data_IF_779405323120
#
_entry.id   IF_779405323120
#
_cell.length_a   1.000
_cell.length_b   1.000
_cell.length_c   1.000
_cell.angle_alpha   90.00
_cell.angle_beta   90.00
_cell.angle_gamma   90.00
#
_symmetry.space_group_name_H-M   'P 1'
#
loop_
_entity.id
_entity.type
_entity.pdbx_description
1 polymer ?
#
# COMPACT_ATOMS: atom_id res chain seq x y z
N UNK A 1 21.79 -5.64 22.94
CA UNK A 1 21.64 -7.13 22.06
C UNK A 1 20.73 -6.00 21.06
N UNK A 2 20.87 -5.53 20.18
CA UNK A 2 20.04 -5.06 19.27
C UNK A 2 20.13 -5.81 17.82
N UNK A 3 19.17 -6.34 17.41
CA UNK A 3 19.12 -7.23 16.06
C UNK A 3 18.59 -6.32 15.44
N UNK A 4 18.80 -5.45 14.68
CA UNK A 4 18.62 -4.86 13.45
C UNK A 4 18.38 -5.73 12.24
N UNK A 5 17.10 -6.00 12.04
CA UNK A 5 16.27 -6.47 11.02
C UNK A 5 16.69 -6.28 9.57
N UNK A 6 17.31 -6.78 8.81
CA UNK A 6 17.18 -6.49 7.60
C UNK A 6 16.70 -6.92 6.63
N UNK A 7 14.95 -6.85 6.02
CA UNK A 7 14.84 -7.88 4.84
C UNK A 7 15.27 -7.03 3.46
N UNK A 8 16.00 -7.79 3.19
CA UNK A 8 16.66 -7.46 1.72
C UNK A 8 15.25 -8.55 0.73
N UNK A 9 15.12 -7.84 -0.61
CA UNK A 9 13.78 -7.97 -1.58
C UNK A 9 15.32 -8.55 -2.50
N UNK A 10 15.22 -9.42 -3.42
CA UNK A 10 16.24 -9.21 -4.38
C UNK A 10 15.15 -9.42 -5.62
N UNK A 11 15.27 -8.31 -6.51
CA UNK A 11 14.67 -8.18 -8.05
C UNK A 11 15.36 -8.71 -8.94
N UNK A 12 15.33 -9.68 -9.59
CA UNK A 12 15.89 -9.53 -10.91
C UNK A 12 15.15 -8.93 -12.53
N UNK A 13 16.78 -8.26 -12.89
CA UNK A 13 16.13 -7.33 -13.74
C UNK A 13 15.98 -8.39 -15.15
N UNK A 14 14.92 -7.92 -15.85
CA UNK A 14 14.89 -8.29 -17.13
C UNK A 14 15.33 -7.22 -18.51
N UNK A 15 15.87 -7.75 -19.23
CA UNK A 15 16.50 -6.49 -20.31
C UNK A 15 15.63 -6.78 -21.43
N UNK A 16 15.40 -6.01 -22.56
CA UNK A 16 14.79 -6.48 -23.70
C UNK A 16 15.39 -4.86 -25.08
N UNK A 17 16.06 -4.87 -25.55
CA UNK A 17 16.11 -4.04 -26.36
C UNK A 17 15.64 -4.54 -27.72
N UNK A 18 15.02 -3.14 -28.43
CA UNK A 18 15.22 -3.39 -29.82
C UNK A 18 14.22 -2.46 -30.36
N UNK A 19 15.50 -1.38 -30.71
CA UNK A 19 14.94 -0.43 -32.68
C UNK A 19 13.81 0.22 -33.08
N UNK A 20 13.93 1.28 -33.35
CA UNK A 20 13.24 2.41 -33.65
C UNK A 20 12.76 1.70 -35.54
N UNK A 21 12.15 2.75 -35.63
CA UNK A 21 12.49 3.98 -37.13
C UNK A 21 11.47 5.26 -36.53
N UNK A 22 11.41 6.32 -37.56
CA UNK A 22 10.94 7.74 -37.19
C UNK A 22 9.87 7.90 -38.17
N UNK A 23 8.73 8.40 -37.54
CA UNK A 23 8.07 9.47 -38.14
C UNK A 23 7.66 11.07 -37.74
N UNK A 24 7.80 12.13 -38.53
CA UNK A 24 7.49 13.57 -37.87
C UNK A 24 6.77 14.30 -38.15
N UNK A 25 5.50 14.40 -37.25
CA UNK A 25 4.69 15.80 -36.78
C UNK A 25 4.96 16.68 -35.81
N UNK A 26 4.82 18.07 -36.28
CA UNK A 26 5.15 18.72 -34.73
C UNK A 26 3.79 19.99 -35.11
N UNK A 27 3.32 20.12 -33.79
CA UNK A 27 2.06 21.19 -33.27
C UNK A 27 1.07 20.43 -32.60
N UNK A 28 0.62 20.86 -31.92
CA UNK A 28 0.49 21.86 -30.83
C UNK A 28 0.01 21.44 -29.60
N UNK A 29 1.23 21.12 -28.55
CA UNK A 29 0.93 20.38 -27.07
C UNK A 29 0.78 21.82 -26.14
N UNK A 30 -0.50 21.96 -25.72
CA UNK A 30 -0.63 22.74 -24.60
C UNK A 30 -0.27 22.21 -23.76
N UNK A 31 0.74 22.85 -23.12
CA UNK A 31 1.67 22.48 -22.12
C UNK A 31 0.65 22.80 -20.77
N UNK A 32 -0.27 22.61 -19.98
CA UNK A 32 -0.66 22.73 -19.15
C UNK A 32 0.20 21.98 -17.94
N UNK A 33 0.90 22.75 -17.64
CA UNK A 33 1.89 22.56 -16.00
C UNK A 33 0.60 22.74 -14.94
N UNK A 34 -0.35 21.64 -15.34
CA UNK A 34 -0.60 21.02 -13.59
C UNK A 34 0.71 20.62 -12.89
N UNK A 35 0.95 21.45 -11.96
CA UNK A 35 1.69 20.99 -10.88
C UNK A 35 1.29 19.63 -10.07
N UNK A 36 1.66 18.71 -11.13
CA UNK A 36 0.97 17.04 -11.06
C UNK A 36 1.58 16.59 -9.67
N UNK A 37 1.37 17.20 -8.21
CA UNK A 37 0.68 16.38 -7.20
C UNK A 37 -0.48 15.62 -7.20
N UNK A 38 0.02 15.07 -8.84
CA UNK A 38 -1.57 13.62 -8.07
C UNK A 38 -1.90 13.65 -7.01
N UNK A 39 -3.09 14.21 -6.62
CA UNK A 39 -4.02 13.97 -5.28
C UNK A 39 -3.98 12.04 -5.47
N UNK A 40 -2.79 11.93 -4.62
CA UNK A 40 -3.00 10.22 -4.87
C UNK A 40 -4.12 9.31 -3.65
N UNK A 41 -4.96 9.43 -3.84
CA UNK A 41 -6.26 8.92 -2.86
C UNK A 41 -5.73 8.06 -1.74
N UNK A 42 -5.73 8.32 -0.59
CA UNK A 42 -4.82 8.26 0.64
C UNK A 42 -5.73 6.74 0.89
N UNK A 43 -5.22 5.52 0.46
CA UNK A 43 -5.66 4.13 0.91
C UNK A 43 -6.08 4.07 2.43
N UNK A 44 -6.69 3.78 3.13
CA UNK A 44 -6.80 3.64 4.88
C UNK A 44 -7.59 2.13 4.93
N UNK A 45 -6.74 1.03 5.66
CA UNK A 45 -6.91 -0.15 6.24
C UNK A 45 -7.66 0.49 7.42
N UNK A 46 -9.11 -0.25 7.32
CA UNK A 46 -9.92 0.20 8.93
C UNK A 46 -10.08 -1.57 9.52
N UNK A 47 -9.56 -1.06 11.05
CA UNK A 47 -9.97 -2.11 11.73
C UNK A 47 -11.40 -1.77 12.44
N UNK A 48 -12.04 -2.67 12.41
CA UNK A 48 -13.05 -2.66 13.33
C UNK A 48 -13.55 -3.27 14.43
N UNK A 49 -13.26 -3.07 15.30
CA UNK A 49 -13.33 -4.05 16.84
C UNK A 49 -14.92 -3.65 17.42
N UNK A 50 -14.92 -5.17 17.57
CA UNK A 50 -16.20 -4.70 18.67
C UNK A 50 -16.35 -4.46 20.09
N UNK A 51 -16.94 -3.68 20.49
CA UNK A 51 -16.76 -2.98 21.56
C UNK A 51 -17.34 -3.65 23.03
N UNK A 52 -18.16 -4.95 22.48
CA UNK A 52 -18.22 -5.62 23.55
C UNK A 52 -17.14 -7.00 24.01
N UNK A 53 -15.87 -7.03 23.09
CA UNK A 53 -14.68 -7.36 23.45
C UNK A 53 -13.57 -6.75 23.68
N UNK A 54 -13.52 -5.51 23.62
CA UNK A 54 -13.04 -4.64 24.30
C UNK A 54 -12.81 -4.23 25.42
N UNK A 55 -14.46 -4.35 26.10
CA UNK A 55 -14.67 -3.99 27.50
C UNK A 55 -14.27 -5.91 28.04
N UNK A 56 -14.46 -6.56 27.46
CA UNK A 56 -14.55 -7.81 28.39
C UNK A 56 -12.81 -8.97 27.70
N UNK A 57 -12.36 -8.42 27.36
CA UNK A 57 -11.28 -9.27 26.81
C UNK A 57 -9.55 -8.28 26.92
N UNK A 58 -8.83 -9.09 27.43
CA UNK A 58 -7.33 -8.44 27.33
C UNK A 58 -7.09 -7.98 26.58
N UNK A 59 -6.45 -6.71 26.62
CA UNK A 59 -5.64 -5.70 25.05
C UNK A 59 -5.24 -6.71 24.53
N UNK A 60 -3.81 -7.24 24.73
CA UNK A 60 -3.07 -8.13 23.75
C UNK A 60 -4.38 -8.82 22.75
N UNK A 61 -5.07 -9.43 23.53
CA UNK A 61 -6.11 -10.48 22.99
C UNK A 61 -7.06 -9.67 21.77
N UNK A 62 -7.47 -8.73 22.05
CA UNK A 62 -7.69 -7.48 21.08
C UNK A 62 -6.94 -7.30 20.04
N UNK A 63 -5.61 -6.52 20.82
CA UNK A 63 -4.49 -5.80 19.39
C UNK A 63 -4.37 -7.60 18.53
N UNK A 64 -4.11 -8.76 18.89
CA UNK A 64 -3.75 -9.79 18.47
C UNK A 64 -4.89 -9.90 17.52
N UNK A 65 -5.84 -10.14 17.62
CA UNK A 65 -7.16 -10.45 16.70
C UNK A 65 -7.22 -9.22 15.63
N UNK A 66 -6.84 -7.96 15.74
CA UNK A 66 -6.64 -6.31 14.92
C UNK A 66 -5.47 -6.77 13.76
N UNK A 67 -4.56 -6.99 14.30
CA UNK A 67 -3.08 -7.91 13.83
C UNK A 67 -3.50 -8.87 12.69
N UNK A 68 -4.45 -9.85 12.93
CA UNK A 68 -4.73 -11.18 12.36
C UNK A 68 -5.62 -10.48 11.06
N UNK A 69 -6.74 -9.92 11.52
CA UNK A 69 -7.76 -9.18 9.91
C UNK A 69 -6.89 -8.43 9.45
N UNK A 70 -6.32 -7.23 9.63
CA UNK A 70 -5.34 -6.62 9.13
C UNK A 70 -4.28 -7.30 8.01
N UNK A 71 -4.13 -8.35 8.42
CA UNK A 71 -3.24 -9.51 7.21
C UNK A 71 -3.84 -10.31 7.00
N UNK A 72 -4.76 -10.85 7.20
CA UNK A 72 -5.58 -11.52 6.49
C UNK A 72 -6.73 -11.01 4.99
N UNK A 73 -7.05 -9.06 5.42
CA UNK A 73 -7.33 -9.26 4.27
C UNK A 73 -6.73 -8.51 3.36
N UNK A 74 -5.71 -7.92 3.62
CA UNK A 74 -4.42 -8.03 2.80
C UNK A 74 -4.17 -9.21 2.14
N UNK A 75 -4.03 -10.71 2.44
CA UNK A 75 -3.63 -11.48 1.76
C UNK A 75 -4.23 -12.19 0.87
N UNK A 76 -6.08 -12.20 1.03
CA UNK A 76 -7.03 -12.42 0.69
C UNK A 76 -7.74 -11.91 -0.60
N UNK A 77 -7.03 -10.37 -0.67
CA UNK A 77 -7.02 -9.07 -1.58
C UNK A 77 -5.79 -9.10 -2.04
N UNK A 78 -5.02 -9.82 -1.87
CA UNK A 78 -3.38 -9.49 -2.32
C UNK A 78 -3.36 -9.10 -4.16
N UNK A 79 -4.24 -9.19 -4.82
CA UNK A 79 -4.25 -8.83 -6.15
C UNK A 79 -5.01 -7.87 -6.33
N UNK A 80 -5.89 -7.26 -5.52
CA UNK A 80 -6.80 -5.82 -5.47
C UNK A 80 -5.85 -4.79 -5.79
N UNK A 81 -6.35 -3.93 -6.76
CA UNK A 81 -5.68 -2.44 -7.29
C UNK A 81 -5.37 -1.52 -6.12
N UNK A 82 -6.32 -1.41 -5.09
CA UNK A 82 -6.41 -0.99 -3.95
C UNK A 82 -5.07 -1.51 -2.69
N UNK A 83 -4.85 -3.16 -2.76
CA UNK A 83 -4.27 -3.58 -1.91
C UNK A 83 -2.96 -3.52 -2.02
N UNK A 84 -2.82 -3.57 -3.63
CA UNK A 84 -1.36 -3.58 -4.46
C UNK A 84 -1.39 -1.71 -3.87
N UNK A 85 -1.24 -0.47 -4.33
CA UNK A 85 -1.38 0.45 -3.81
C UNK A 85 -0.95 0.77 -2.78
N UNK A 86 -1.90 0.27 -1.21
CA UNK A 86 -1.45 -0.03 0.11
C UNK A 86 0.10 -0.27 0.41
N UNK A 87 0.01 -1.58 -0.21
CA UNK A 87 1.30 -2.43 0.14
C UNK A 87 2.72 -2.03 -0.83
N UNK A 88 2.29 -1.04 -1.81
CA UNK A 88 3.76 -0.50 -3.05
C UNK A 88 4.79 -0.26 -1.77
N UNK A 89 5.87 -0.51 -2.19
CA UNK A 89 7.25 0.01 -1.51
C UNK A 89 7.99 1.35 -1.05
N UNK A 90 7.00 2.34 -1.54
CA UNK A 90 6.94 3.50 -1.28
C UNK A 90 5.96 4.39 -0.12
N UNK A 91 4.60 3.56 -0.21
CA UNK A 91 3.79 3.68 0.72
C UNK A 91 3.88 2.66 2.00
N UNK A 92 4.91 1.95 2.09
CA UNK A 92 4.78 0.64 3.78
C UNK A 92 5.03 1.84 4.29
N UNK A 93 6.23 2.74 4.54
CA UNK A 93 6.19 3.88 5.73
C UNK A 93 5.63 4.44 6.01
N UNK A 94 4.69 4.79 4.71
CA UNK A 94 3.24 5.80 5.48
C UNK A 94 1.59 5.01 5.13
N UNK A 95 2.00 3.77 5.33
CA UNK A 95 0.69 2.52 5.78
C UNK A 95 -0.42 3.19 7.10
N UNK A 96 -1.25 3.97 6.21
CA UNK A 96 -2.66 4.29 7.18
C UNK A 96 -3.26 2.86 7.57
N UNK A 97 -3.09 2.96 9.07
CA UNK A 97 -4.74 2.54 9.56
C UNK A 97 -5.38 2.95 10.80
N UNK A 98 -6.53 2.86 10.76
CA UNK A 98 -7.80 3.19 11.75
C UNK A 98 -8.63 2.49 12.34
N UNK A 99 -8.74 2.56 13.71
CA UNK A 99 -9.30 1.37 14.73
C UNK A 99 -10.60 2.43 14.77
N UNK A 100 -11.64 1.55 14.41
CA UNK A 100 -13.11 1.67 14.72
C UNK A 100 -14.11 1.21 15.91
N UNK A 101 -14.61 1.35 16.26
CA UNK A 101 -15.35 0.61 17.43
C UNK A 101 -16.67 0.26 16.81
N UNK A 102 -17.69 -0.92 17.20
CA UNK A 102 -18.93 -1.04 16.59
C UNK A 102 -19.46 -1.74 17.77
#
# INVERSE_FOLDING_TARGET
>A
RSRKWRMSASASSVSTTTSTPADSIVGEERETRGNGAADVDVVVQYVVLRRDLIESWPLGSVVTQGCHASVAAIWEHKDDPHTLLYCNPPNLDSMHKVTLEV
#
